data_IF_354424441374
#
_entry.id   IF_354424441374
#
_cell.length_a   1.000
_cell.length_b   1.000
_cell.length_c   1.000
_cell.angle_alpha   90.00
_cell.angle_beta   90.00
_cell.angle_gamma   90.00
#
_symmetry.space_group_name_H-M   'P 1'
#
loop_
_entity.id
_entity.type
_entity.pdbx_description
1 polymer ?
#
# COMPACT_ATOMS: atom_id res chain seq x y z
N UNK A 1 17.05 8.53 -25.55
CA UNK A 1 16.79 6.78 -25.06
C UNK A 1 15.45 6.37 -24.77
N UNK A 2 14.70 4.77 -25.47
CA UNK A 2 13.59 4.91 -25.29
C UNK A 2 12.79 4.48 -24.67
N UNK A 3 12.40 5.24 -23.85
CA UNK A 3 11.57 5.16 -22.05
C UNK A 3 10.99 3.79 -21.91
N UNK A 4 10.35 3.07 -23.46
CA UNK A 4 9.62 1.76 -23.17
C UNK A 4 10.98 0.61 -22.69
N UNK A 5 11.69 0.72 -23.52
CA UNK A 5 13.34 -0.11 -23.18
C UNK A 5 13.58 0.13 -21.33
N UNK A 6 14.11 1.20 -21.21
CA UNK A 6 14.25 1.69 -19.92
C UNK A 6 12.88 1.41 -19.11
N UNK A 7 11.67 1.30 -19.16
CA UNK A 7 10.49 1.11 -18.74
C UNK A 7 10.87 -0.12 -18.51
N UNK A 8 10.46 -1.35 -19.26
CA UNK A 8 10.75 -2.82 -18.97
C UNK A 8 11.96 -3.31 -18.31
N UNK A 9 13.16 -2.94 -18.41
CA UNK A 9 14.38 -2.73 -17.69
C UNK A 9 14.27 -2.38 -16.26
N UNK A 10 13.46 -1.34 -15.84
CA UNK A 10 13.39 -0.84 -14.42
C UNK A 10 12.13 -1.98 -13.83
N UNK A 11 11.29 -2.51 -14.43
CA UNK A 11 9.98 -3.53 -14.04
C UNK A 11 10.41 -4.76 -13.96
N UNK A 12 11.64 -5.07 -15.18
CA UNK A 12 12.23 -6.14 -14.40
C UNK A 12 12.99 -6.24 -13.31
N UNK A 13 13.70 -4.82 -13.20
CA UNK A 13 14.66 -4.71 -12.00
C UNK A 13 13.48 -5.02 -10.24
N UNK A 14 12.44 -4.57 -10.78
CA UNK A 14 11.54 -4.49 -9.28
C UNK A 14 10.37 -5.48 -9.23
N UNK A 15 10.18 -6.69 -10.29
CA UNK A 15 10.02 -7.37 -10.04
C UNK A 15 10.99 -8.42 -9.32
N UNK A 16 11.87 -8.20 -9.86
CA UNK A 16 13.16 -9.19 -8.80
C UNK A 16 12.79 -8.81 -7.47
N UNK A 17 12.83 -7.77 -7.09
CA UNK A 17 12.52 -7.24 -5.68
C UNK A 17 11.19 -7.77 -5.15
N UNK A 18 10.06 -7.63 -5.69
CA UNK A 18 8.89 -8.88 -5.51
C UNK A 18 9.27 -9.84 -5.44
N UNK A 19 9.92 -10.35 -5.93
CA UNK A 19 10.13 -12.06 -5.70
C UNK A 19 11.52 -12.43 -4.88
N UNK A 20 12.27 -11.65 -4.62
CA UNK A 20 12.88 -11.32 -3.32
C UNK A 20 12.67 -11.26 -1.89
N UNK A 21 11.46 -9.87 -2.14
CA UNK A 21 10.62 -9.56 -0.78
C UNK A 21 9.38 -11.05 -0.23
N UNK A 22 8.93 -12.06 -1.16
CA UNK A 22 8.33 -12.66 -1.80
C UNK A 22 9.13 -14.12 -0.92
N UNK A 23 10.36 -14.33 -1.30
CA UNK A 23 11.62 -15.44 -0.70
C UNK A 23 11.99 -15.11 0.46
N UNK A 24 12.34 -13.94 1.13
CA UNK A 24 12.72 -13.69 1.85
C UNK A 24 11.15 -13.71 3.47
N UNK A 25 10.23 -13.73 2.80
CA UNK A 25 9.19 -13.93 3.52
C UNK A 25 9.03 -15.89 3.63
N UNK A 26 9.26 -16.54 2.52
CA UNK A 26 9.19 -18.12 2.49
C UNK A 26 10.30 -18.77 3.59
N UNK A 27 11.57 -17.96 3.46
CA UNK A 27 12.39 -18.06 3.99
C UNK A 27 12.63 -17.93 5.36
N UNK A 28 11.90 -16.88 6.31
CA UNK A 28 11.66 -16.49 7.31
C UNK A 28 10.78 -18.06 7.86
N UNK A 29 9.46 -18.09 7.15
CA UNK A 29 8.55 -19.02 7.40
C UNK A 29 9.29 -20.50 7.51
N UNK A 30 10.21 -20.86 6.85
CA UNK A 30 10.89 -21.96 7.20
C UNK A 30 11.96 -22.27 8.67
N UNK A 31 12.49 -21.31 8.52
CA UNK A 31 13.70 -20.93 9.67
C UNK A 31 12.75 -20.77 10.90
N UNK A 32 11.67 -19.98 10.91
CA UNK A 32 10.72 -19.95 12.44
C UNK A 32 9.53 -21.43 12.31
N UNK A 33 9.89 -22.07 11.62
CA UNK A 33 8.97 -23.64 11.57
C UNK A 33 7.61 -23.50 12.52
N UNK A 34 7.12 -22.40 13.03
CA UNK A 34 5.66 -22.56 13.66
C UNK A 34 4.92 -21.51 13.42
N UNK A 35 5.61 -20.29 13.77
CA UNK A 35 4.74 -19.12 13.32
C UNK A 35 4.46 -18.46 11.99
N UNK A 36 5.63 -18.50 11.18
CA UNK A 36 5.64 -17.86 9.60
C UNK A 36 5.86 -16.14 10.27
N UNK A 37 5.57 -15.53 9.20
CA UNK A 37 5.36 -13.82 8.99
C UNK A 37 3.84 -13.35 9.94
N UNK A 38 4.07 -13.19 10.83
CA UNK A 38 2.24 -12.29 11.46
C UNK A 38 2.10 -11.45 10.08
N UNK A 39 0.46 -11.47 10.07
CA UNK A 39 -0.19 -10.30 9.15
C UNK A 39 0.59 -8.74 9.36
N UNK A 40 0.57 -8.46 10.28
CA UNK A 40 1.43 -7.68 10.87
C UNK A 40 2.84 -7.40 10.12
N UNK A 41 3.17 -8.24 10.49
CA UNK A 41 4.82 -8.37 10.15
C UNK A 41 5.10 -7.95 8.55
N UNK A 42 4.47 -8.92 8.15
CA UNK A 42 4.19 -8.55 6.49
C UNK A 42 3.54 -7.65 5.92
N UNK A 43 2.46 -6.89 6.74
CA UNK A 43 1.99 -5.21 6.41
C UNK A 43 2.77 -3.95 6.71
N UNK A 44 3.94 -4.53 8.12
CA UNK A 44 4.52 -3.51 8.18
C UNK A 44 5.81 -3.70 7.29
N UNK A 45 6.44 -4.93 6.63
CA UNK A 45 7.74 -5.20 5.24
C UNK A 45 6.97 -4.37 4.25
N UNK A 46 6.22 -4.45 3.93
CA UNK A 46 5.26 -4.20 2.88
C UNK A 46 5.42 -2.31 3.07
N UNK A 47 4.96 -1.82 3.62
CA UNK A 47 3.87 -0.52 4.39
C UNK A 47 5.62 0.36 3.94
N UNK A 48 6.73 -0.54 4.88
CA UNK A 48 8.39 0.05 4.94
C UNK A 48 8.89 0.20 3.50
N UNK A 49 9.07 -0.89 2.87
CA UNK A 49 9.57 -1.00 1.71
C UNK A 49 8.88 -0.15 0.68
N UNK A 50 7.46 -0.07 0.85
CA UNK A 50 7.13 1.25 -0.06
C UNK A 50 7.33 2.86 0.33
N UNK A 51 7.49 3.18 1.66
CA UNK A 51 7.83 4.14 1.66
C UNK A 51 9.47 4.84 1.44
N UNK A 52 10.23 3.76 1.57
CA UNK A 52 11.74 4.10 1.21
C UNK A 52 12.07 3.81 0.22
N UNK A 53 10.78 3.67 -1.17
CA UNK A 53 11.39 3.11 -2.45
C UNK A 53 10.78 4.39 -3.29
N UNK A 54 9.86 5.30 -2.56
CA UNK A 54 8.96 5.72 -2.86
C UNK A 54 8.83 7.23 -2.66
N UNK A 55 9.07 8.27 -3.09
CA UNK A 55 8.95 9.51 -2.89
C UNK A 55 7.29 10.49 -3.52
N UNK A 56 6.43 11.11 -3.12
CA UNK A 56 5.48 12.01 -3.59
C UNK A 56 5.58 12.52 -5.23
N UNK A 57 5.23 12.59 -5.87
CA UNK A 57 5.24 13.17 -6.98
C UNK A 57 4.31 14.48 -6.75
N UNK A 58 5.14 15.29 -6.70
CA UNK A 58 4.11 16.71 -6.02
C UNK A 58 3.63 17.51 -7.79
N UNK A 59 4.19 17.01 -8.97
CA UNK A 59 4.05 17.63 -10.20
C UNK A 59 3.38 16.24 -10.90
N UNK A 60 2.80 15.51 -10.08
CA UNK A 60 2.21 14.00 -10.85
C UNK A 60 1.21 14.38 -11.93
N UNK A 61 0.54 15.50 -12.46
CA UNK A 61 -0.45 15.58 -13.19
C UNK A 61 0.56 15.87 -14.65
N UNK A 62 1.94 15.84 -14.43
CA UNK A 62 3.02 16.07 -15.84
C UNK A 62 3.27 14.42 -16.23
N UNK A 63 2.83 13.58 -15.17
CA UNK A 63 3.49 12.37 -15.28
C UNK A 63 2.32 11.16 -15.41
N UNK A 64 2.35 10.52 -16.68
CA UNK A 64 1.13 10.01 -17.10
C UNK A 64 1.28 8.62 -15.65
N UNK A 65 2.18 8.06 -15.59
CA UNK A 65 2.73 6.68 -14.64
C UNK A 65 2.52 7.52 -12.98
N UNK A 66 2.05 8.45 -12.62
CA UNK A 66 2.07 8.73 -11.30
C UNK A 66 0.66 8.22 -10.39
N UNK A 67 -0.26 7.88 -11.02
CA UNK A 67 -1.25 7.00 -11.04
C UNK A 67 -1.11 6.02 -10.76
N UNK A 68 -0.15 4.77 -10.97
CA UNK A 68 0.00 3.81 -10.90
C UNK A 68 0.87 2.73 -9.93
N UNK A 69 0.48 2.00 -9.77
CA UNK A 69 1.04 0.71 -8.91
C UNK A 69 2.79 0.78 -9.58
N UNK A 70 2.96 0.50 -10.83
CA UNK A 70 4.75 0.84 -11.61
C UNK A 70 5.17 2.52 -11.30
N UNK A 71 4.46 3.23 -11.62
CA UNK A 71 5.19 4.77 -11.16
C UNK A 71 5.88 4.53 -9.84
N UNK A 72 5.38 3.91 -8.85
CA UNK A 72 5.59 3.47 -7.27
C UNK A 72 6.38 2.68 -7.31
N UNK A 73 6.33 1.58 -8.01
CA UNK A 73 7.17 0.54 -7.48
C UNK A 73 8.73 0.56 -8.70
N UNK A 74 8.25 1.09 -9.79
CA UNK A 74 9.33 1.01 -10.64
C UNK A 74 10.19 2.44 -10.61
N UNK A 75 9.60 3.92 -10.66
CA UNK A 75 10.10 4.78 -10.87
C UNK A 75 10.27 5.46 -9.39
N UNK A 76 9.71 4.97 -8.59
CA UNK A 76 10.16 5.35 -7.25
C UNK A 76 8.86 6.99 -7.19
N UNK A 77 8.49 7.36 -7.43
CA UNK A 77 7.78 8.26 -7.90
C UNK A 77 5.99 8.47 -8.05
N UNK A 78 5.29 8.86 -6.94
CA UNK A 78 3.72 8.81 -7.08
C UNK A 78 2.78 9.48 -6.41
N UNK A 79 2.12 9.86 -6.80
CA UNK A 79 0.60 10.15 -6.31
C UNK A 79 0.17 9.28 -4.95
N UNK A 80 -0.89 9.51 -4.42
CA UNK A 80 -1.77 8.73 -3.84
C UNK A 80 -2.04 7.60 -3.84
N UNK A 81 -3.12 7.99 -5.34
CA UNK A 81 -3.23 6.87 -6.17
C UNK A 81 -2.63 6.12 -6.53
N UNK A 82 -1.28 5.91 -7.00
CA UNK A 82 0.10 5.35 -6.99
C UNK A 82 0.35 4.54 -5.88
N UNK A 83 0.57 4.91 -5.00
CA UNK A 83 0.90 4.16 -3.27
C UNK A 83 -0.20 3.24 -3.33
N UNK A 84 -0.95 3.49 -3.63
CA UNK A 84 -2.41 2.76 -3.19
C UNK A 84 -2.78 1.41 -3.57
N UNK A 85 -2.39 1.66 -5.23
CA UNK A 85 -2.38 0.55 -6.27
C UNK A 85 -0.92 -0.51 -5.83
N UNK A 86 0.14 0.49 -5.65
CA UNK A 86 1.73 -0.35 -5.27
C UNK A 86 1.09 -1.22 -4.14
N UNK A 87 0.99 -0.81 -3.21
CA UNK A 87 0.25 -1.42 -1.87
C UNK A 87 -0.54 -2.40 -2.32
N UNK A 88 -1.30 -2.22 -3.03
CA UNK A 88 -2.44 -3.64 -2.80
C UNK A 88 -1.51 -4.52 -3.97
N UNK A 89 -0.76 -4.58 -4.35
CA UNK A 89 0.07 -4.95 -5.44
C UNK A 89 1.19 -6.38 -4.35
N UNK A 90 1.64 -4.77 -3.79
CA UNK A 90 2.36 -5.68 -2.67
C UNK A 90 2.01 -6.41 -1.72
N UNK A 91 0.88 -5.91 -1.10
CA UNK A 91 -0.09 -7.11 -0.40
C UNK A 91 -0.55 -8.62 -1.36
N UNK A 92 -0.91 -8.34 -2.46
CA UNK A 92 -1.56 -9.91 -2.78
C UNK A 92 -0.17 -10.66 -3.12
N UNK A 93 1.27 -10.22 -3.55
CA UNK A 93 2.40 -10.62 -3.73
C UNK A 93 2.77 -11.53 -2.17
N UNK A 94 2.65 -11.08 -1.24
CA UNK A 94 2.71 -11.37 0.18
C UNK A 94 2.09 -12.19 1.39
N UNK A 95 0.33 -12.26 0.26
CA UNK A 95 -0.75 -13.23 0.88
C UNK A 95 -1.29 -12.29 1.54
N UNK A 96 -1.39 -11.06 1.67
CA UNK A 96 -2.36 -10.21 2.51
C UNK A 96 -3.45 -9.53 1.92
N UNK A 97 -4.70 -9.82 2.32
CA UNK A 97 -5.82 -9.05 2.00
C UNK A 97 -6.06 -7.55 2.00
N UNK A 98 -5.97 -7.13 0.86
CA UNK A 98 -6.32 -5.74 0.90
C UNK A 98 -7.13 -5.25 -0.21
N UNK A 99 -7.63 -4.05 0.06
CA UNK A 99 -8.41 -3.32 -0.62
C UNK A 99 -7.92 -1.56 -1.20
N UNK A 100 -8.09 -1.51 -2.32
CA UNK A 100 -8.11 -0.22 -2.95
C UNK A 100 -9.56 0.99 -2.35
N UNK A 101 -9.37 1.66 -2.03
CA UNK A 101 -9.92 2.97 -1.59
C UNK A 101 -10.20 4.31 -2.02
N UNK A 102 -11.11 5.01 -2.11
CA UNK A 102 -11.12 6.62 -2.84
C UNK A 102 -11.92 7.16 -1.66
N UNK A 103 -11.56 7.94 -1.74
CA UNK A 103 -12.38 8.99 -0.97
C UNK A 103 -13.72 9.73 -1.76
N UNK A 104 -14.48 10.30 -0.33
CA UNK A 104 -15.62 10.25 -1.34
C UNK A 104 -15.84 12.46 -2.05
N UNK A 105 -16.72 12.68 -2.01
CA UNK A 105 -16.91 14.26 -2.46
C UNK A 105 -17.02 14.73 -1.07
N UNK A 106 -17.56 14.09 -0.11
CA UNK A 106 -17.52 15.61 1.66
C UNK A 106 -16.25 14.84 2.30
N UNK A 107 -15.16 13.93 1.95
CA UNK A 107 -13.37 13.91 2.65
C UNK A 107 -12.92 15.56 2.20
N UNK A 108 -12.25 15.81 3.21
CA UNK A 108 -11.36 16.89 3.26
C UNK A 108 -10.37 17.28 2.51
N UNK A 109 -10.27 15.90 1.83
CA UNK A 109 -9.53 15.62 0.29
C UNK A 109 -10.60 14.63 -0.67
N UNK A 110 -11.37 15.27 -1.52
CA UNK A 110 -12.07 13.92 -2.02
C UNK A 110 -11.21 13.45 -3.36
N UNK A 111 -9.60 13.57 -3.42
CA UNK A 111 -9.00 12.86 -4.70
C UNK A 111 -8.51 11.77 -3.98
N UNK A 112 -8.20 11.61 -2.34
CA UNK A 112 -7.37 11.00 -1.97
C UNK A 112 -7.45 9.58 -2.03
N UNK A 113 -6.58 8.40 -2.38
CA UNK A 113 -6.47 7.51 -1.89
C UNK A 113 -5.95 6.35 -1.00
N UNK A 114 -6.30 5.54 -0.85
CA UNK A 114 -5.39 4.63 0.51
C UNK A 114 -5.78 2.78 0.45
N UNK A 115 -5.28 2.03 1.32
CA UNK A 115 -5.73 1.37 1.59
C UNK A 115 -6.68 0.77 3.11
N UNK A 116 -6.87 -0.40 2.52
CA UNK A 116 -7.80 -1.23 3.73
C UNK A 116 -7.09 -2.81 3.97
N UNK A 117 -6.04 -3.07 4.97
CA UNK A 117 -5.60 -4.27 4.76
C UNK A 117 -6.24 -5.21 6.13
N UNK A 118 -6.13 -6.40 5.92
CA UNK A 118 -6.39 -7.49 7.14
C UNK A 118 -5.64 -7.77 7.95
N UNK A 119 -5.19 -7.40 9.16
CA UNK A 119 -4.43 -7.86 9.92
C UNK A 119 -5.14 -9.05 11.21
N UNK A 120 -4.87 -10.45 11.48
CA UNK A 120 -5.45 -10.98 11.47
C UNK A 120 -7.13 -11.02 11.46
N UNK A 121 -7.89 -10.88 12.15
CA UNK A 121 -9.48 -10.76 11.90
C UNK A 121 -9.79 -9.50 11.60
N UNK A 122 -8.80 -8.51 11.84
CA UNK A 122 -9.48 -7.33 11.75
C UNK A 122 -8.84 -6.27 10.58
N UNK A 123 -10.13 -5.50 10.06
CA UNK A 123 -9.79 -4.81 9.09
C UNK A 123 -9.63 -3.02 9.36
N UNK A 124 -7.90 -2.85 8.96
CA UNK A 124 -7.46 -1.83 9.42
C UNK A 124 -7.06 -0.49 7.53
N UNK A 125 -7.40 0.52 8.52
CA UNK A 125 -6.71 1.96 7.37
C UNK A 125 -4.94 1.69 6.76
N UNK A 126 -4.77 1.69 5.97
CA UNK A 126 -3.48 2.10 5.31
C UNK A 126 -3.09 2.75 4.10
N UNK A 127 -2.46 4.13 5.31
CA UNK A 127 -1.87 4.58 4.27
C UNK A 127 -0.43 5.13 3.61
N UNK A 128 0.26 4.34 3.29
CA UNK A 128 1.41 4.54 2.40
C UNK A 128 2.08 5.94 1.79
N UNK A 129 1.47 6.34 1.65
CA UNK A 129 1.47 7.86 0.77
C UNK A 129 1.52 9.01 2.48
N UNK A 130 0.45 8.95 3.11
CA UNK A 130 0.61 10.12 4.30
C UNK A 130 0.99 9.95 5.68
N UNK A 131 1.48 8.00 5.84
CA UNK A 131 2.30 7.35 6.73
C UNK A 131 1.05 7.06 7.97
N UNK A 132 -0.09 6.82 7.53
CA UNK A 132 -0.94 6.30 8.01
C UNK A 132 -0.90 4.76 8.31
N UNK A 133 -0.81 4.61 9.24
CA UNK A 133 -0.41 2.52 9.81
C UNK A 133 -1.24 1.93 10.47
N UNK A 134 -2.03 1.34 10.18
CA UNK A 134 -3.04 0.23 10.70
C UNK A 134 -4.03 0.94 11.67
N UNK A 135 -4.68 2.53 11.32
CA UNK A 135 -5.38 3.14 11.75
C UNK A 135 -7.26 2.49 11.48
N UNK A 136 -8.03 2.93 12.72
CA UNK A 136 -9.30 2.74 13.07
C UNK A 136 -10.14 3.83 11.88
N UNK A 137 -11.20 3.01 12.05
CA UNK A 137 -11.74 4.26 10.81
C UNK A 137 -12.62 5.63 11.52
N UNK A 138 -12.56 5.65 13.21
CA UNK A 138 -12.95 6.69 13.78
C UNK A 138 -11.36 7.82 13.82
N UNK A 139 -9.94 7.31 13.71
CA UNK A 139 -9.23 8.16 13.64
C UNK A 139 -9.19 8.91 12.58
N UNK A 140 -9.30 8.06 11.19
CA UNK A 140 -9.27 8.41 9.93
C UNK A 140 -10.13 9.07 9.36
N UNK A 141 -11.72 9.04 9.83
CA UNK A 141 -12.60 10.29 9.92
C UNK A 141 -12.35 11.31 10.84
N UNK A 142 -12.07 11.46 11.97
CA UNK A 142 -11.85 12.76 12.71
C UNK A 142 -11.06 13.16 12.65
N UNK A 143 -9.61 13.15 12.52
CA UNK A 143 -8.26 13.38 12.11
C UNK A 143 -7.64 14.07 10.95
N UNK A 144 -7.89 13.10 10.18
CA UNK A 144 -7.94 12.69 8.76
C UNK A 144 -8.69 14.00 8.14
N UNK A 145 -9.88 13.77 8.52
CA UNK A 145 -11.33 14.47 8.16
C UNK A 145 -11.86 13.23 6.38
N UNK A 146 -11.53 11.62 6.81
CA UNK A 146 -11.53 11.23 5.36
C UNK A 146 -13.35 10.52 5.73
N UNK A 147 -13.59 10.35 4.28
CA UNK A 147 -15.19 9.87 4.24
C UNK A 147 -15.13 9.30 2.70
N UNK A 148 -15.41 7.88 2.95
CA UNK A 148 -15.63 7.11 1.78
C UNK A 148 -16.90 6.46 1.59
N UNK A 149 -17.36 5.59 0.67
CA UNK A 149 -18.34 4.79 0.27
C UNK A 149 -17.70 3.46 1.06
N UNK A 150 -18.70 2.82 2.06
CA UNK A 150 -18.00 1.22 2.42
C UNK A 150 -18.76 0.46 2.19
N UNK A 151 -19.91 0.71 0.91
CA UNK A 151 -20.82 -0.10 0.36
C UNK A 151 -19.77 -1.49 -0.54
N UNK A 152 -19.55 -2.37 0.15
CA UNK A 152 -18.57 -3.45 -1.03
C UNK A 152 -17.52 -3.36 -0.48
N UNK A 153 -16.80 -2.83 0.51
CA UNK A 153 -15.96 -2.68 1.31
C UNK A 153 -16.00 -3.70 2.99
N UNK A 154 -14.79 -4.43 3.46
CA UNK A 154 -15.01 -4.72 4.72
C UNK A 154 -14.86 -3.79 5.48
N UNK A 155 -15.51 -4.15 6.45
CA UNK A 155 -16.15 -3.36 7.73
C UNK A 155 -14.80 -3.07 8.59
N UNK A 156 -13.93 -1.78 8.52
CA UNK A 156 -13.05 -1.26 9.32
C UNK A 156 -13.41 -1.50 10.68
N UNK A 157 -12.01 -1.80 11.35
CA UNK A 157 -12.06 -1.85 12.86
C UNK A 157 -12.09 0.09 13.51
N UNK A 158 -12.70 0.10 14.36
CA UNK A 158 -13.22 1.75 14.89
C UNK A 158 -11.93 2.34 14.72
N UNK A 159 -11.02 1.64 16.12
CA UNK A 159 -9.64 1.87 16.79
C UNK A 159 -8.76 1.24 15.90
N UNK A 160 -7.87 2.17 16.66
CA UNK A 160 -6.07 2.07 15.91
C UNK A 160 -5.41 0.17 16.33
N UNK A 161 -4.83 -0.01 15.72
CA UNK A 161 -4.63 -1.32 15.90
C UNK A 161 -3.61 -1.46 17.02
N UNK A 162 -3.47 -2.38 17.99
CA UNK A 162 -2.65 -2.43 19.02
C UNK A 162 -2.20 -3.70 18.84
N UNK A 163 -0.77 -3.72 18.80
CA UNK A 163 -0.03 -5.00 18.45
C UNK A 163 0.01 -5.53 20.01
#
# INVERSE_FOLDING_TARGET
MDWEEGAKNTVKSREVTLSQLQAKKNKKKSVHNRKGMSDYDRVLTAYNYLRSNCIYAYRGWQYNYANTAWGALVYGEAQCSGYARAMKALCDAIGVDCRYVHADSKASNPSHQWNQVRVGDKWCILDAQSGGFLLGSRTWKKKAGMSWDTKGLPTCNMTDYKK
#
